data_IF_105018414888
#
_entry.id   IF_105018414888
#
_cell.length_a   1.000
_cell.length_b   1.000
_cell.length_c   1.000
_cell.angle_alpha   90.00
_cell.angle_beta   90.00
_cell.angle_gamma   90.00
#
_symmetry.space_group_name_H-M   'P 1'
#
loop_
_entity.id
_entity.type
_entity.pdbx_description
1 polymer ?
#
# COMPACT_ATOMS: atom_id res chain seq x y z
N UNK A 1 -25.84 -32.96 -37.15
CA UNK A 1 -24.94 -33.27 -35.69
C UNK A 1 -23.72 -32.74 -35.71
N UNK A 2 -23.05 -31.56 -36.21
CA UNK A 2 -21.43 -31.41 -35.93
C UNK A 2 -20.51 -31.51 -35.05
N UNK A 3 -20.02 -32.54 -34.61
CA UNK A 3 -19.45 -32.50 -33.26
C UNK A 3 -18.01 -31.24 -33.59
N UNK A 4 -18.24 -30.35 -32.99
CA UNK A 4 -17.36 -29.42 -32.96
C UNK A 4 -15.88 -29.91 -32.20
N UNK A 5 -15.28 -29.74 -33.56
CA UNK A 5 -13.59 -29.85 -33.18
C UNK A 5 -12.86 -29.25 -31.88
N UNK A 6 -13.04 -30.31 -31.22
CA UNK A 6 -12.30 -29.64 -29.71
C UNK A 6 -10.98 -28.94 -30.31
N UNK A 7 -10.51 -27.81 -29.94
CA UNK A 7 -8.96 -26.80 -29.93
C UNK A 7 -8.63 -27.44 -28.88
N UNK A 8 -7.66 -28.23 -29.35
CA UNK A 8 -6.24 -28.71 -28.46
C UNK A 8 -5.88 -27.49 -27.80
N UNK A 9 -5.53 -27.16 -27.03
CA UNK A 9 -5.31 -26.00 -26.22
C UNK A 9 -3.59 -26.10 -26.73
N UNK A 10 -2.97 -24.92 -27.39
CA UNK A 10 -1.66 -24.79 -27.62
C UNK A 10 -1.13 -25.37 -25.95
N UNK A 11 -0.13 -26.21 -26.00
CA UNK A 11 0.89 -26.18 -24.63
C UNK A 11 1.83 -24.75 -25.26
N UNK A 12 2.21 -24.17 -23.94
CA UNK A 12 3.13 -22.79 -24.16
C UNK A 12 4.56 -23.56 -23.46
N UNK A 13 5.59 -23.30 -24.53
CA UNK A 13 6.63 -23.64 -23.65
C UNK A 13 6.99 -22.02 -22.55
N UNK A 14 8.39 -23.14 -22.25
CA UNK A 14 9.03 -21.66 -20.88
C UNK A 14 8.98 -20.17 -21.36
N UNK A 15 9.65 -20.28 -22.65
CA UNK A 15 9.89 -18.84 -23.10
C UNK A 15 8.61 -17.80 -23.84
N UNK A 16 7.30 -18.57 -23.69
CA UNK A 16 6.15 -17.94 -24.23
C UNK A 16 5.53 -17.70 -22.71
N UNK A 17 5.21 -18.04 -21.78
CA UNK A 17 5.32 -18.00 -20.34
C UNK A 17 5.77 -16.92 -20.10
N UNK A 18 7.07 -16.84 -20.22
CA UNK A 18 8.17 -15.88 -19.41
C UNK A 18 7.72 -14.22 -20.11
N UNK A 19 7.60 -14.54 -21.88
CA UNK A 19 6.54 -13.43 -22.64
C UNK A 19 5.74 -12.97 -21.82
N UNK A 20 4.55 -13.71 -22.01
CA UNK A 20 3.12 -13.50 -21.52
C UNK A 20 3.40 -12.63 -20.40
N UNK A 21 4.06 -13.26 -18.86
CA UNK A 21 4.27 -12.70 -17.93
C UNK A 21 4.75 -11.58 -17.78
N UNK A 22 5.91 -11.10 -18.97
CA UNK A 22 6.08 -9.66 -18.82
C UNK A 22 5.89 -8.81 -19.44
N UNK A 23 4.77 -9.16 -20.69
CA UNK A 23 3.83 -8.54 -21.24
C UNK A 23 2.47 -7.89 -20.18
N UNK A 24 1.93 -8.95 -19.61
CA UNK A 24 0.89 -8.61 -18.57
C UNK A 24 1.54 -7.60 -17.24
N UNK A 25 3.24 -8.01 -17.15
CA UNK A 25 4.03 -6.97 -15.90
C UNK A 25 4.54 -5.42 -16.52
N UNK A 26 3.73 -5.41 -17.69
CA UNK A 26 4.53 -3.77 -18.35
C UNK A 26 6.07 -3.84 -18.52
N UNK A 27 6.11 -4.94 -19.22
CA UNK A 27 8.19 -5.23 -18.88
C UNK A 27 8.79 -5.05 -20.46
N UNK A 28 7.77 -5.16 -21.19
CA UNK A 28 8.18 -5.72 -22.89
C UNK A 28 8.14 -4.35 -23.31
N UNK A 29 7.48 -3.86 -22.88
CA UNK A 29 6.93 -2.13 -23.41
C UNK A 29 6.39 -0.97 -22.55
N UNK A 30 6.90 -0.08 -22.60
CA UNK A 30 6.15 0.94 -21.60
C UNK A 30 4.49 1.31 -22.21
N UNK A 31 3.72 1.49 -21.25
CA UNK A 31 2.05 1.06 -21.70
C UNK A 31 2.05 2.85 -21.89
N UNK A 32 0.83 2.91 -22.27
CA UNK A 32 -0.49 4.42 -22.63
C UNK A 32 -1.58 3.98 -21.78
N UNK A 33 -1.66 4.17 -20.27
CA UNK A 33 -2.37 3.58 -19.80
C UNK A 33 -2.45 4.63 -18.37
N UNK A 34 -3.58 4.65 -17.82
CA UNK A 34 -3.49 5.17 -16.28
C UNK A 34 -3.10 4.47 -15.24
N UNK A 35 -1.81 5.49 -14.31
CA UNK A 35 -1.63 4.90 -12.59
C UNK A 35 -2.70 3.94 -12.03
N UNK A 36 -3.86 3.76 -12.15
CA UNK A 36 -4.83 3.06 -11.09
C UNK A 36 -5.15 1.76 -12.24
N UNK A 37 -5.42 2.10 -13.74
CA UNK A 37 -5.61 0.85 -14.02
C UNK A 37 -3.86 -0.36 -14.22
N UNK A 38 -2.84 0.74 -14.24
CA UNK A 38 -1.47 0.35 -13.99
C UNK A 38 -1.37 -0.78 -12.87
N UNK A 39 -1.60 0.02 -11.36
CA UNK A 39 -1.90 -0.77 -9.84
C UNK A 39 -2.37 -1.78 -10.27
N UNK A 40 -3.78 -2.10 -10.83
CA UNK A 40 -4.39 -2.97 -10.83
C UNK A 40 -3.99 -4.35 -11.70
N UNK A 41 -3.19 -3.63 -13.17
CA UNK A 41 -2.69 -4.75 -13.50
C UNK A 41 -1.91 -5.10 -13.28
N UNK A 42 -1.07 -4.92 -12.31
CA UNK A 42 0.04 -5.34 -11.32
C UNK A 42 -0.21 -5.82 -10.25
N UNK A 43 -1.46 -5.68 -10.09
CA UNK A 43 -1.81 -6.45 -8.40
C UNK A 43 -1.44 -5.94 -7.15
N UNK A 44 -1.46 -4.90 -7.50
CA UNK A 44 -0.45 -3.74 -6.45
C UNK A 44 0.76 -3.96 -6.53
N UNK A 45 1.28 -2.68 -5.80
CA UNK A 45 2.73 -2.48 -5.84
C UNK A 45 3.51 -2.18 -4.32
N UNK A 46 4.32 -2.90 -4.24
CA UNK A 46 5.26 -2.77 -2.92
C UNK A 46 5.56 -1.50 -2.39
N UNK A 47 5.15 -1.02 -0.99
CA UNK A 47 5.37 0.38 -0.62
C UNK A 47 6.27 0.67 0.31
N UNK A 48 6.65 -0.46 1.26
CA UNK A 48 7.62 -0.52 2.50
C UNK A 48 8.74 0.73 1.71
N UNK A 49 9.73 0.63 0.81
CA UNK A 49 10.45 1.78 0.26
C UNK A 49 9.85 2.60 -0.08
N UNK A 50 9.54 4.05 0.37
CA UNK A 50 8.73 5.06 -0.23
C UNK A 50 9.00 5.30 -1.68
N UNK A 51 10.28 4.84 -2.49
CA UNK A 51 10.95 5.40 -4.14
C UNK A 51 10.29 4.02 -4.55
N UNK A 52 9.65 3.12 -4.28
CA UNK A 52 9.72 1.60 -4.82
C UNK A 52 8.46 2.11 -6.06
N UNK A 53 7.54 2.03 -6.13
CA UNK A 53 6.06 2.47 -6.68
C UNK A 53 6.57 3.56 -7.55
N UNK A 54 7.71 4.35 -7.47
CA UNK A 54 7.41 5.41 -8.15
C UNK A 54 8.66 5.10 -9.55
N UNK A 55 9.29 4.27 -9.01
CA UNK A 55 10.41 3.59 -10.14
C UNK A 55 9.21 2.49 -10.85
N UNK A 56 9.04 1.71 -9.81
CA UNK A 56 8.03 0.66 -10.75
C UNK A 56 6.84 1.13 -11.90
N UNK A 57 6.30 2.26 -11.74
CA UNK A 57 5.38 3.08 -12.58
C UNK A 57 6.35 3.67 -13.65
N UNK A 58 7.31 4.45 -13.23
CA UNK A 58 8.21 4.98 -14.02
C UNK A 58 8.62 4.23 -15.43
N UNK A 59 9.19 2.87 -14.78
CA UNK A 59 10.01 1.74 -15.78
C UNK A 59 8.79 1.38 -16.76
N UNK A 60 7.46 1.44 -16.67
CA UNK A 60 6.35 0.58 -17.06
C UNK A 60 5.25 1.37 -17.64
N UNK A 61 5.17 3.06 -17.74
CA UNK A 61 3.90 3.72 -17.95
C UNK A 61 4.96 5.06 -18.92
N UNK A 62 4.39 5.17 -20.08
CA UNK A 62 5.22 5.52 -20.90
C UNK A 62 4.96 7.28 -20.49
N UNK A 63 4.13 7.97 -19.70
CA UNK A 63 4.39 9.48 -19.49
C UNK A 63 3.92 9.62 -18.01
N UNK A 64 4.47 8.59 -17.07
CA UNK A 64 4.61 9.21 -15.99
C UNK A 64 4.96 10.21 -15.09
N UNK A 65 4.04 10.94 -14.16
CA UNK A 65 4.48 11.52 -13.55
C UNK A 65 4.42 11.58 -12.13
N UNK A 66 4.70 12.14 -11.47
CA UNK A 66 4.91 11.63 -9.86
C UNK A 66 3.78 12.45 -9.18
N UNK A 67 3.35 13.51 -9.49
CA UNK A 67 2.46 14.16 -9.62
C UNK A 67 0.64 13.49 -9.67
N UNK A 68 1.03 12.81 -10.96
CA UNK A 68 -0.28 12.00 -11.44
C UNK A 68 -0.56 10.97 -9.93
N UNK A 69 0.64 10.59 -9.04
CA UNK A 69 0.53 9.18 -8.40
C UNK A 69 0.13 9.72 -7.00
N UNK A 70 1.00 11.05 -6.72
CA UNK A 70 0.25 11.90 -5.57
C UNK A 70 -1.31 12.26 -5.41
N UNK A 71 -2.19 12.73 -7.18
CA UNK A 71 -3.88 13.01 -6.70
C UNK A 71 -4.04 11.74 -6.83
N UNK A 72 -4.03 10.74 -7.46
CA UNK A 72 -4.81 9.51 -7.21
C UNK A 72 -4.81 8.86 -5.75
N UNK A 73 -3.76 8.79 -4.79
CA UNK A 73 -3.61 9.00 -3.55
C UNK A 73 -4.37 10.19 -2.82
N UNK A 74 -4.52 11.31 -2.80
CA UNK A 74 -4.76 12.12 -2.36
C UNK A 74 -7.07 12.06 -2.83
N UNK A 75 -6.82 11.50 -3.76
CA UNK A 75 -8.66 11.63 -4.33
C UNK A 75 -8.58 9.71 -3.68
N UNK A 76 -8.16 9.30 -3.08
CA UNK A 76 -8.20 7.97 -2.14
C UNK A 76 -9.01 6.58 -3.60
N UNK A 77 -8.35 7.34 -4.64
CA UNK A 77 -8.18 6.29 -5.43
C UNK A 77 -7.42 5.18 -5.50
N UNK A 78 -6.50 5.58 -4.85
CA UNK A 78 -4.82 4.35 -4.49
C UNK A 78 -5.05 4.66 -2.92
N UNK A 79 -5.09 3.28 -2.77
CA UNK A 79 -5.31 3.19 -1.18
C UNK A 79 -3.16 2.40 -1.01
N UNK A 80 -2.75 3.15 0.42
CA UNK A 80 -1.69 2.52 1.04
C UNK A 80 -2.10 1.62 2.09
N UNK A 81 -1.94 0.23 2.20
CA UNK A 81 -2.48 -0.83 3.40
C UNK A 81 -1.37 -1.57 3.38
N UNK A 82 -1.14 -2.44 4.36
CA UNK A 82 -0.86 -3.59 5.03
C UNK A 82 -1.57 -4.68 4.07
N UNK A 83 -1.12 -5.78 3.09
CA UNK A 83 -1.75 -6.75 2.22
C UNK A 83 -0.66 -7.68 2.18
N UNK A 84 -0.08 -8.18 0.73
CA UNK A 84 0.59 -9.41 0.64
C UNK A 84 1.69 -9.27 1.70
N UNK A 85 1.90 -10.94 2.56
CA UNK A 85 3.03 -10.97 3.21
C UNK A 85 3.21 -10.31 4.41
N UNK A 86 2.01 -9.12 4.68
CA UNK A 86 2.08 -8.53 6.06
C UNK A 86 2.74 -6.79 5.30
N UNK A 87 3.32 -6.64 4.41
CA UNK A 87 4.19 -5.58 3.55
C UNK A 87 3.01 -4.50 3.25
N UNK A 88 3.59 -3.26 3.54
CA UNK A 88 3.15 -2.00 2.79
C UNK A 88 2.64 -2.14 1.49
N UNK A 89 1.60 -1.85 0.64
CA UNK A 89 1.43 -1.62 -0.42
C UNK A 89 0.15 -0.54 -0.86
N UNK A 90 0.82 -0.10 -2.20
CA UNK A 90 -0.17 1.06 -3.16
C UNK A 90 -1.23 -0.07 -3.98
N UNK A 91 -2.60 -0.42 -3.63
CA UNK A 91 -3.60 -0.99 -4.41
C UNK A 91 -4.63 -0.01 -4.96
N UNK A 92 -5.37 -0.20 -5.77
CA UNK A 92 -6.49 0.80 -6.56
C UNK A 92 -7.77 0.68 -5.17
N UNK A 93 -8.45 1.83 -4.92
CA UNK A 93 -9.82 1.42 -4.36
C UNK A 93 -10.73 0.29 -4.61
N UNK A 94 -10.74 0.47 -5.98
CA UNK A 94 -11.69 -0.96 -6.00
C UNK A 94 -10.75 -2.23 -5.44
N UNK A 95 -9.81 -2.51 -5.70
CA UNK A 95 -9.28 -4.08 -5.67
C UNK A 95 -9.20 -4.20 -4.02
N UNK A 96 -9.13 -3.06 -3.29
CA UNK A 96 -8.59 -3.20 -1.84
C UNK A 96 -9.11 -3.97 -1.37
N UNK A 97 -10.56 -3.76 -1.22
CA UNK A 97 -11.18 -4.86 -0.55
C UNK A 97 -11.27 -6.82 -0.42
N UNK A 98 -10.70 -6.74 -1.63
CA UNK A 98 -10.41 -8.50 -2.51
C UNK A 98 -8.65 -8.46 -2.00
N UNK A 99 -8.35 -7.56 -1.78
CA UNK A 99 -6.69 -8.31 -1.05
C UNK A 99 -6.76 -7.94 0.19
N UNK A 100 -7.65 -7.15 0.78
CA UNK A 100 -7.55 -7.10 2.54
C UNK A 100 -8.40 -8.20 3.33
N UNK A 101 -9.59 -8.66 2.63
CA UNK A 101 -10.08 -10.38 2.96
C UNK A 101 -9.23 -11.37 2.83
N UNK A 102 -8.39 -11.36 1.83
CA UNK A 102 -7.49 -12.67 1.06
C UNK A 102 -6.22 -12.24 2.09
N UNK A 103 -6.02 -11.04 2.62
CA UNK A 103 -4.67 -11.36 3.26
C UNK A 103 -5.40 -11.36 4.92
N UNK A 104 -6.52 -10.90 5.36
CA UNK A 104 -6.89 -10.98 6.65
C UNK A 104 -6.22 -11.83 7.66
N UNK A 105 -5.92 -13.15 7.30
CA UNK A 105 -5.62 -13.90 8.60
C UNK A 105 -4.27 -14.11 8.69
N UNK A 106 -3.51 -13.48 7.77
CA UNK A 106 -1.89 -13.43 7.99
C UNK A 106 -1.84 -12.02 9.20
N UNK A 107 -2.74 -11.10 8.90
CA UNK A 107 -2.75 -10.03 9.30
C UNK A 107 -3.11 -10.53 10.94
N UNK A 108 -4.19 -10.95 10.73
CA UNK A 108 -4.82 -10.82 12.54
C UNK A 108 -3.73 -12.21 12.89
N UNK A 109 -3.33 -13.18 12.61
CA UNK A 109 -2.26 -14.14 12.97
C UNK A 109 -1.31 -13.82 13.65
N UNK A 110 -0.45 -12.67 13.11
CA UNK A 110 0.49 -12.37 14.04
C UNK A 110 0.23 -11.33 14.99
N UNK A 111 -1.27 -10.56 15.08
CA UNK A 111 -1.85 -9.76 16.13
C UNK A 111 -2.45 -10.48 17.45
N UNK A 112 -3.19 -11.47 16.74
CA UNK A 112 -3.97 -12.40 17.41
C UNK A 112 -3.10 -13.31 18.33
N UNK A 113 -1.74 -13.60 18.34
CA UNK A 113 -1.13 -14.77 19.14
C UNK A 113 -0.15 -13.58 20.06
N UNK A 114 -0.04 -12.47 19.94
CA UNK A 114 0.81 -11.51 20.71
C UNK A 114 -0.57 -10.74 21.59
N UNK A 115 -1.98 -10.85 21.71
CA UNK A 115 -2.82 -9.95 22.57
C UNK A 115 -3.60 -11.02 23.13
N UNK A 116 -4.65 -12.18 22.58
CA UNK A 116 -5.11 -12.76 23.32
C UNK A 116 -4.56 -13.41 24.52
N UNK A 117 -3.31 -13.38 24.76
CA UNK A 117 -2.73 -13.81 25.79
C UNK A 117 -2.96 -12.81 27.04
N UNK A 118 -3.22 -11.53 26.68
CA UNK A 118 -2.70 -10.53 27.79
C UNK A 118 -4.35 -9.63 28.09
N UNK A 119 -5.83 -10.46 27.83
CA UNK A 119 -6.89 -9.98 28.28
C UNK A 119 -7.53 -8.85 27.09
N UNK A 120 -6.77 -8.20 26.29
CA UNK A 120 -7.56 -7.40 24.97
C UNK A 120 -8.42 -8.14 24.30
N UNK A 121 -9.98 -7.49 24.21
CA UNK A 121 -10.31 -7.87 23.20
C UNK A 121 -10.24 -7.21 21.48
N UNK A 122 -9.79 -7.82 20.64
CA UNK A 122 -9.52 -7.21 19.27
C UNK A 122 -10.46 -6.43 18.82
N UNK A 123 -11.53 -7.15 18.30
CA UNK A 123 -12.77 -6.76 18.39
C UNK A 123 -13.64 -5.25 18.86
N UNK A 124 -13.17 -5.40 20.03
CA UNK A 124 -13.08 -3.59 20.44
C UNK A 124 -12.33 -2.59 20.25
N UNK A 125 -10.84 -3.52 20.62
CA UNK A 125 -10.10 -2.71 19.85
C UNK A 125 -10.34 -2.10 18.37
N UNK A 126 -10.87 -2.54 17.74
CA UNK A 126 -11.36 -2.31 16.38
C UNK A 126 -12.24 -1.50 15.93
N UNK A 127 -13.44 -2.04 16.80
CA UNK A 127 -14.43 -0.73 16.87
C UNK A 127 -13.70 0.37 17.45
N UNK A 128 -13.35 0.60 18.46
CA UNK A 128 -12.39 1.80 18.83
C UNK A 128 -12.10 2.52 17.67
N UNK A 129 -10.90 1.86 17.26
CA UNK A 129 -10.18 2.54 15.89
C UNK A 129 -11.30 3.00 14.65
N UNK A 130 -11.93 2.01 14.27
CA UNK A 130 -12.64 2.26 13.08
C UNK A 130 -13.84 3.60 13.16
N UNK A 131 -14.30 3.80 14.66
CA UNK A 131 -14.74 4.62 14.96
C UNK A 131 -14.26 6.11 14.65
N UNK A 132 -12.87 6.07 15.53
CA UNK A 132 -12.74 7.42 15.46
C UNK A 132 -11.52 7.54 14.16
N UNK A 133 -10.98 6.77 13.55
CA UNK A 133 -10.22 7.00 12.02
C UNK A 133 -11.12 7.11 11.32
N UNK A 134 -12.95 7.72 11.14
CA UNK A 134 -13.43 7.97 10.31
C UNK A 134 -13.07 9.01 9.33
N UNK A 135 -12.28 9.78 10.08
CA UNK A 135 -11.66 11.05 10.26
C UNK A 135 -10.06 11.02 10.10
N UNK A 136 -9.51 11.38 9.19
CA UNK A 136 -7.65 11.29 8.77
C UNK A 136 -6.95 11.57 10.37
N UNK A 137 -6.37 10.62 11.21
CA UNK A 137 -6.12 10.54 12.56
C UNK A 137 -4.22 10.22 12.47
N UNK A 138 -3.48 11.06 13.52
CA UNK A 138 -1.85 10.18 13.09
C UNK A 138 -2.28 8.84 14.22
N UNK A 139 -1.26 8.37 14.07
CA UNK A 139 -1.29 6.87 14.56
C UNK A 139 -1.17 7.16 16.38
N UNK A 140 -1.02 8.30 16.87
CA UNK A 140 -0.41 8.73 18.39
C UNK A 140 -1.28 8.62 18.60
N UNK A 141 -2.46 9.37 18.08
CA UNK A 141 -3.52 10.10 18.46
C UNK A 141 -5.02 8.96 18.58
N UNK A 142 -4.87 7.96 17.92
CA UNK A 142 -5.52 6.25 17.32
C UNK A 142 -5.24 6.17 18.62
N UNK A 143 -3.78 5.75 19.46
CA UNK A 143 -3.25 4.94 20.31
C UNK A 143 -3.70 5.58 21.70
N UNK A 144 -3.42 6.58 21.76
CA UNK A 144 -4.20 7.43 22.87
C UNK A 144 -6.15 7.01 22.80
N UNK A 145 -6.65 7.37 22.10
CA UNK A 145 -7.67 7.02 22.06
C UNK A 145 -8.16 5.36 22.69
N UNK A 146 -7.40 4.61 21.92
CA UNK A 146 -7.73 3.42 22.15
C UNK A 146 -7.50 3.01 23.89
N UNK A 147 -6.09 3.59 24.37
CA UNK A 147 -5.56 3.35 25.59
C UNK A 147 -6.17 4.06 26.60
N UNK A 148 -7.05 5.35 26.67
CA UNK A 148 -8.12 6.14 27.58
C UNK A 148 -9.56 5.32 27.45
N UNK A 149 -9.77 4.02 26.96
CA UNK A 149 -10.91 3.45 26.61
C UNK A 149 -10.81 1.71 27.34
N UNK A 150 -9.81 1.44 27.15
CA UNK A 150 -9.43 -0.06 27.33
C UNK A 150 -8.40 0.15 28.59
N UNK A 151 -7.65 0.88 29.00
CA UNK A 151 -6.71 1.30 29.90
C UNK A 151 -5.02 0.38 28.82
N UNK A 152 -4.15 1.26 30.12
CA UNK A 152 -2.74 0.57 29.37
C UNK A 152 -2.56 -0.54 29.26
N UNK A 153 -1.73 -1.46 27.46
CA UNK A 153 -1.30 -2.55 27.41
C UNK A 153 -0.10 -2.97 28.47
N UNK A 154 0.06 -4.20 28.93
CA UNK A 154 1.05 -4.36 29.53
C UNK A 154 2.27 -4.04 29.33
N UNK A 155 2.63 -3.71 27.67
CA UNK A 155 3.51 -3.19 27.19
C UNK A 155 3.84 -1.64 27.48
N UNK A 156 2.81 -0.79 27.79
CA UNK A 156 3.18 0.95 28.01
C UNK A 156 3.48 0.98 29.53
N UNK A 157 3.78 0.15 30.59
CA UNK A 157 4.70 0.31 31.91
C UNK A 157 6.57 -0.18 31.44
N UNK A 158 6.30 -0.13 30.00
CA UNK A 158 8.03 -0.71 29.60
C UNK A 158 8.69 0.19 28.95
N UNK A 159 8.54 1.49 28.98
CA UNK A 159 9.27 2.44 28.55
C UNK A 159 8.90 4.04 29.03
N UNK A 160 8.30 4.19 30.15
CA UNK A 160 8.50 5.36 30.78
C UNK A 160 9.74 5.51 31.57
N UNK A 161 10.83 5.84 30.61
CA UNK A 161 12.18 6.71 31.02
C UNK A 161 13.43 6.21 30.08
N UNK A 162 13.46 7.52 28.71
CA UNK A 162 14.26 7.67 27.32
C UNK A 162 13.28 9.01 27.24
N UNK A 163 14.30 10.41 27.77
CA UNK A 163 14.01 11.44 26.88
C UNK A 163 13.41 11.55 25.49
N UNK A 164 12.23 12.33 25.43
CA UNK A 164 11.39 13.72 24.84
C UNK A 164 12.81 14.14 24.43
N UNK A 165 13.30 13.98 23.29
CA UNK A 165 13.16 14.94 22.01
C UNK A 165 12.40 15.22 21.04
N UNK A 166 12.12 16.13 20.43
CA UNK A 166 11.03 16.47 19.40
C UNK A 166 11.79 16.00 17.76
N UNK A 167 11.95 15.34 17.10
CA UNK A 167 12.60 15.01 15.84
C UNK A 167 11.24 15.32 15.06
N UNK A 168 11.86 16.85 14.79
CA UNK A 168 10.90 17.48 13.95
C UNK A 168 11.02 16.66 12.39
N UNK A 169 10.57 16.02 11.97
CA UNK A 169 10.70 15.82 10.23
C UNK A 169 10.26 17.16 9.37
N UNK A 170 11.34 17.59 9.02
CA UNK A 170 11.04 18.63 8.52
C UNK A 170 10.81 17.69 7.29
N UNK A 171 9.77 19.00 6.63
CA UNK A 171 9.12 18.76 5.39
C UNK A 171 10.24 19.36 4.60
N UNK A 172 10.75 17.99 3.75
CA UNK A 172 11.63 18.51 2.53
C UNK A 172 10.88 19.18 1.52
N UNK A 173 9.78 20.31 1.51
CA UNK A 173 10.03 20.93 0.59
C UNK A 173 11.00 22.01 0.14
N UNK A 174 11.32 21.01 -1.29
CA UNK A 174 12.69 21.96 -1.41
C UNK A 174 11.51 22.57 -2.95
N UNK A 175 10.84 23.75 -3.19
CA UNK A 175 10.67 24.59 -3.79
C UNK A 175 11.72 24.60 -4.80
N UNK A 176 11.90 24.31 -6.19
CA UNK A 176 13.03 24.58 -7.50
C UNK A 176 12.59 26.16 -7.50
N UNK A 177 13.79 26.53 -7.09
CA UNK A 177 13.42 28.45 -7.61
C UNK A 177 14.45 28.57 -8.43
N UNK A 178 13.73 28.94 -9.43
CA UNK A 178 14.47 29.57 -11.12
C UNK A 178 15.38 30.01 -10.76
N UNK A 179 16.85 30.11 -11.13
CA UNK A 179 17.88 31.16 -11.15
C UNK A 179 17.77 31.94 -12.45
N UNK A 180 17.67 33.37 -12.46
CA UNK A 180 17.34 34.59 -13.63
C UNK A 180 18.96 34.51 -14.18
N UNK A 181 19.05 34.22 -15.53
CA UNK A 181 20.07 34.53 -16.80
C UNK A 181 20.10 35.82 -16.88
N UNK A 182 21.65 36.11 -16.37
CA UNK A 182 21.86 37.55 -16.62
C UNK A 182 23.52 37.05 -17.18
N UNK A 183 23.87 36.82 -18.25
CA UNK A 183 23.78 38.06 -19.34
C UNK A 183 25.31 39.09 -19.67
N UNK A 184 25.94 38.18 -20.33
CA UNK A 184 27.02 38.53 -21.22
C UNK A 184 28.35 37.58 -21.48
#
# INVERSE_FOLDING_TARGET
MTRGSGRERPVLTLRELNRAMLARQLLLERARIGIVAAIERLAALQAQWAPSPYLALWSRLEAFRREKLWSAIERHEVIRARLMRGTLHLVSAGDFYAYAVATQDLQRGAWNRLQIGRGVDPKEIARLAIAFAREPRLKTDVLAHITERIGPSPRSTGSAAASARPRTKRSIISSGGASPRSGR
#
